data_IF_217694493767
#
_entry.id   IF_217694493767
#
_cell.length_a   1.000
_cell.length_b   1.000
_cell.length_c   1.000
_cell.angle_alpha   90.00
_cell.angle_beta   90.00
_cell.angle_gamma   90.00
#
_symmetry.space_group_name_H-M   'P 1'
#
loop_
_entity.id
_entity.type
_entity.pdbx_description
1 polymer ?
#
# COMPACT_ATOMS: atom_id res chain seq x y z
N UNK A 1 37.28 12.78 36.35
CA UNK A 1 36.44 13.51 34.88
C UNK A 1 36.89 13.61 34.20
N UNK A 2 37.00 13.13 33.18
CA UNK A 2 37.35 13.38 31.91
C UNK A 2 36.40 13.63 30.80
N UNK A 3 36.79 14.77 30.31
CA UNK A 3 36.12 15.36 28.98
C UNK A 3 36.43 14.85 27.85
N UNK A 4 35.60 13.57 27.11
CA UNK A 4 35.63 13.47 25.84
C UNK A 4 35.19 14.48 24.50
N UNK A 5 36.47 15.39 24.46
CA UNK A 5 36.29 16.38 23.30
C UNK A 5 35.75 15.61 21.93
N UNK A 6 34.75 15.40 21.42
CA UNK A 6 33.91 14.89 19.90
C UNK A 6 34.00 16.50 19.36
N UNK A 7 35.09 16.49 18.47
CA UNK A 7 35.28 17.46 17.40
C UNK A 7 34.09 17.56 16.25
N UNK A 8 33.29 18.70 16.21
CA UNK A 8 31.86 18.69 15.60
C UNK A 8 32.96 19.12 13.86
N UNK A 9 33.23 17.98 13.15
CA UNK A 9 33.37 17.83 11.66
C UNK A 9 31.91 17.86 11.14
N UNK A 10 31.83 19.29 10.79
CA UNK A 10 30.32 19.47 9.48
C UNK A 10 30.95 18.67 8.35
N UNK A 11 30.15 17.64 8.54
CA UNK A 11 29.75 17.01 7.20
C UNK A 11 28.65 18.05 6.37
N UNK A 12 28.74 18.84 5.67
CA UNK A 12 27.52 19.39 4.81
C UNK A 12 28.37 18.87 3.39
N UNK A 13 27.24 17.85 3.31
CA UNK A 13 26.78 16.69 2.07
C UNK A 13 25.88 17.41 1.44
N UNK A 14 25.37 17.73 0.58
CA UNK A 14 23.85 18.21 0.11
C UNK A 14 23.79 16.76 -0.31
N UNK A 15 22.69 15.96 0.04
CA UNK A 15 22.57 15.15 -0.79
C UNK A 15 22.10 14.98 -1.81
N UNK A 16 22.81 14.39 -2.80
CA UNK A 16 22.45 14.51 -4.30
C UNK A 16 21.15 14.07 -4.87
N UNK A 17 20.48 14.77 -5.48
CA UNK A 17 19.32 14.62 -6.13
C UNK A 17 19.15 13.53 -6.90
N UNK A 18 18.65 12.20 -6.45
CA UNK A 18 18.62 11.23 -7.27
C UNK A 18 17.98 11.63 -8.51
N UNK A 19 18.13 11.17 -9.61
CA UNK A 19 17.16 11.62 -10.77
C UNK A 19 15.72 10.62 -10.64
N UNK A 20 14.63 11.63 -10.69
CA UNK A 20 13.78 11.44 -10.22
C UNK A 20 12.81 10.57 -11.54
N UNK A 21 12.68 9.36 -11.43
CA UNK A 21 12.20 9.06 -12.62
C UNK A 21 10.65 9.78 -13.09
N UNK A 22 10.48 9.75 -14.29
CA UNK A 22 9.64 10.57 -14.73
C UNK A 22 8.26 9.77 -14.02
N UNK A 23 7.15 10.48 -13.45
CA UNK A 23 5.82 9.39 -13.76
C UNK A 23 5.64 8.69 -14.31
N UNK A 24 5.23 7.56 -14.42
CA UNK A 24 5.15 6.85 -15.27
C UNK A 24 3.43 7.45 -15.51
N UNK A 25 3.54 7.59 -17.44
CA UNK A 25 2.36 8.24 -17.51
C UNK A 25 1.36 7.13 -17.35
N UNK A 26 0.18 8.21 -16.33
CA UNK A 26 -0.91 7.45 -15.58
C UNK A 26 -1.73 7.00 -16.93
N UNK A 27 -2.38 5.74 -16.49
CA UNK A 27 -3.31 5.43 -17.71
C UNK A 27 -4.46 5.76 -16.69
N UNK A 28 -4.71 6.95 -17.11
CA UNK A 28 -6.12 7.74 -16.10
C UNK A 28 -7.45 7.31 -16.32
N UNK A 29 -7.25 6.00 -16.61
CA UNK A 29 -8.75 5.40 -16.44
C UNK A 29 -9.47 5.65 -15.06
N UNK A 30 -10.64 6.43 -15.30
CA UNK A 30 -11.24 6.34 -13.63
C UNK A 30 -11.98 5.67 -13.52
N UNK A 31 -11.29 4.97 -12.16
CA UNK A 31 -11.81 3.56 -11.27
C UNK A 31 -12.67 3.81 -10.63
N UNK A 32 -13.62 3.18 -10.88
CA UNK A 32 -15.07 3.55 -10.00
C UNK A 32 -14.71 2.95 -8.44
N UNK A 33 -15.28 3.91 -7.58
CA UNK A 33 -15.23 3.29 -6.36
C UNK A 33 -15.71 2.03 -6.05
N UNK A 34 -15.06 1.01 -5.59
CA UNK A 34 -15.52 -0.31 -5.75
C UNK A 34 -16.31 -0.18 -4.26
N UNK A 35 -16.52 -1.89 -3.69
CA UNK A 35 -16.64 -2.28 -2.62
C UNK A 35 -16.13 -1.87 -1.22
N UNK A 36 -16.74 -1.84 -0.34
CA UNK A 36 -16.39 -1.82 0.87
C UNK A 36 -16.51 -3.18 1.65
N UNK A 37 -15.09 -4.33 1.85
CA UNK A 37 -15.62 -5.58 1.55
C UNK A 37 -14.96 -6.17 3.33
N UNK A 38 -16.27 -6.92 3.33
CA UNK A 38 -15.62 -7.81 4.55
C UNK A 38 -13.90 -8.54 4.83
N UNK A 39 -13.85 -9.15 5.74
CA UNK A 39 -12.17 -9.81 5.35
C UNK A 39 -12.64 -11.32 4.89
N UNK A 40 -13.65 -11.84 5.11
CA UNK A 40 -14.56 -12.87 4.49
C UNK A 40 -14.76 -12.63 2.86
N UNK A 41 -16.02 -11.02 2.12
CA UNK A 41 -15.84 -11.15 1.46
C UNK A 41 -14.68 -11.06 0.52
N UNK A 42 -13.73 -9.85 1.10
CA UNK A 42 -12.05 -9.46 0.21
C UNK A 42 -11.41 -11.02 0.09
N UNK A 43 -11.51 -11.95 0.95
CA UNK A 43 -10.93 -13.58 0.41
C UNK A 43 -11.49 -13.97 -0.78
N UNK A 44 -12.83 -13.97 -1.26
CA UNK A 44 -13.66 -14.11 -2.37
C UNK A 44 -12.60 -13.84 -3.75
N UNK A 45 -11.81 -12.42 -2.98
CA UNK A 45 -11.19 -11.95 -4.72
C UNK A 45 -9.58 -12.36 -4.72
N UNK A 46 -9.04 -13.05 -3.90
CA UNK A 46 -7.75 -13.71 -3.48
C UNK A 46 -7.02 -13.50 -4.88
N UNK A 47 -7.70 -13.83 -6.10
CA UNK A 47 -7.09 -14.12 -6.93
C UNK A 47 -6.71 -13.04 -7.66
N UNK A 48 -7.80 -12.26 -8.06
CA UNK A 48 -7.52 -10.97 -8.14
C UNK A 48 -6.57 -9.79 -7.96
N UNK A 49 -6.64 -10.38 -6.20
CA UNK A 49 -5.78 -9.56 -5.52
C UNK A 49 -4.15 -10.12 -5.50
N UNK A 50 -3.81 -10.98 -6.07
CA UNK A 50 -2.66 -11.55 -6.61
C UNK A 50 -2.18 -10.90 -7.51
N UNK A 51 -2.87 -10.92 -8.51
CA UNK A 51 -2.75 -10.29 -9.35
C UNK A 51 -2.80 -8.62 -9.63
N UNK A 52 -3.26 -8.13 -8.62
CA UNK A 52 -2.87 -6.50 -8.30
C UNK A 52 -1.49 -6.59 -7.88
N UNK A 53 -1.46 -7.41 -7.06
CA UNK A 53 0.41 -7.36 -6.28
C UNK A 53 1.08 -7.72 -6.88
N UNK A 54 1.13 -8.68 -8.16
CA UNK A 54 2.45 -8.76 -8.36
C UNK A 54 2.99 -7.43 -9.49
N UNK A 55 1.27 -6.79 -9.93
CA UNK A 55 1.86 -5.53 -10.99
C UNK A 55 1.53 -4.33 -10.01
N UNK A 56 1.70 -4.15 -9.14
CA UNK A 56 1.69 -2.67 -8.42
C UNK A 56 3.72 -2.77 -8.98
N UNK A 57 3.40 -1.31 -8.88
CA UNK A 57 5.07 -0.56 -9.41
C UNK A 57 5.83 -0.75 -8.06
N UNK A 58 5.39 -1.04 -7.08
CA UNK A 58 5.96 -0.98 -5.99
C UNK A 58 5.37 -2.25 -5.29
N UNK A 59 6.50 -3.41 -5.02
CA UNK A 59 5.81 -4.81 -4.19
C UNK A 59 6.01 -4.93 -3.06
N UNK A 60 4.33 -4.24 -2.27
CA UNK A 60 4.55 -4.27 -0.60
C UNK A 60 4.07 -5.51 -0.09
N UNK A 61 5.06 -6.41 0.37
CA UNK A 61 4.28 -7.65 1.06
C UNK A 61 3.74 -7.55 2.08
N UNK A 62 3.23 -6.69 2.75
CA UNK A 62 2.14 -6.00 3.98
C UNK A 62 0.73 -6.12 2.93
N UNK A 63 0.95 -6.03 1.90
CA UNK A 63 -0.22 -6.08 1.04
C UNK A 63 -0.76 -7.57 0.49
N UNK A 64 0.22 -8.06 0.64
CA UNK A 64 -0.21 -9.73 0.19
C UNK A 64 -1.46 -10.46 0.70
N UNK A 65 -2.23 -11.22 0.34
CA UNK A 65 -3.65 -11.18 1.19
C UNK A 65 -3.10 -12.20 1.69
N UNK A 66 -1.87 -13.16 1.67
CA UNK A 66 -1.60 -14.02 2.90
C UNK A 66 -1.17 -13.29 4.20
N UNK A 67 -0.98 -12.67 3.98
CA UNK A 67 -0.78 -11.38 5.34
C UNK A 67 -1.47 -10.58 5.92
N UNK A 68 -2.24 -9.50 4.77
CA UNK A 68 -3.15 -9.01 5.26
C UNK A 68 -4.37 -9.24 5.61
N UNK A 69 -4.98 -10.35 5.46
CA UNK A 69 -6.37 -11.10 5.51
C UNK A 69 -6.55 -11.32 7.33
N UNK A 70 -5.44 -12.64 7.44
CA UNK A 70 -5.15 -12.71 8.57
C UNK A 70 -4.69 -11.80 9.50
N UNK A 71 -4.13 -10.50 9.47
CA UNK A 71 -3.65 -9.51 10.00
C UNK A 71 -5.07 -8.89 10.28
N UNK A 72 -6.12 -8.23 9.14
CA UNK A 72 -7.44 -7.88 9.15
C UNK A 72 -8.24 -8.83 10.47
N UNK A 73 -8.73 -9.96 10.18
CA UNK A 73 -9.43 -11.24 10.88
C UNK A 73 -8.61 -10.83 12.53
N UNK A 74 -7.47 -10.71 13.07
CA UNK A 74 -7.04 -10.41 14.38
C UNK A 74 -6.76 -9.06 14.68
N UNK A 75 -7.08 -8.18 13.85
CA UNK A 75 -7.24 -6.75 14.20
C UNK A 75 -8.57 -6.53 14.32
N UNK A 76 -9.11 -5.12 14.73
CA UNK A 76 -10.33 -4.69 15.20
C UNK A 76 -11.48 -4.94 13.81
N UNK A 77 -12.65 -5.72 14.27
CA UNK A 77 -13.78 -5.90 13.50
C UNK A 77 -14.12 -4.95 12.24
N UNK A 78 -13.96 -3.22 12.48
CA UNK A 78 -14.02 -2.18 11.99
C UNK A 78 -13.10 -1.83 10.68
N UNK A 79 -12.32 -2.39 10.76
CA UNK A 79 -11.32 -2.69 9.53
C UNK A 79 -11.99 -3.25 7.97
N UNK A 80 -12.33 -2.89 7.32
CA UNK A 80 -12.50 -3.17 5.59
C UNK A 80 -11.92 -3.25 4.91
N UNK A 81 -11.96 -3.94 3.69
CA UNK A 81 -10.93 -3.92 2.71
C UNK A 81 -11.58 -2.95 1.55
N UNK A 82 -11.42 -1.70 1.54
CA UNK A 82 -11.76 -0.84 0.00
C UNK A 82 -11.28 -1.33 -1.19
N UNK A 83 -12.22 -1.43 -2.09
CA UNK A 83 -11.68 -1.68 -3.60
C UNK A 83 -11.63 -0.57 -4.75
N UNK A 84 -10.95 -0.85 -5.62
CA UNK A 84 -11.43 0.63 -7.20
C UNK A 84 -11.71 -0.78 -7.94
N UNK A 85 -12.34 -0.97 -8.89
CA UNK A 85 -12.54 -2.04 -9.79
C UNK A 85 -12.65 -0.53 -11.31
N UNK A 86 -12.06 -1.20 -12.27
CA UNK A 86 -11.89 -0.58 -13.71
C UNK A 86 -13.44 -0.24 -14.60
N UNK A 87 -14.15 -1.07 -14.10
CA UNK A 87 -15.66 -1.43 -14.41
C UNK A 87 -15.96 -2.36 -14.80
N UNK A 88 -14.86 -3.21 -15.68
CA UNK A 88 -15.23 -4.42 -16.23
C UNK A 88 -14.71 -5.25 -15.38
N UNK A 89 -15.09 -5.23 -13.89
CA UNK A 89 -14.64 -6.11 -12.80
C UNK A 89 -13.34 -7.01 -12.61
N UNK A 90 -12.63 -6.21 -12.94
CA UNK A 90 -11.16 -6.10 -12.74
C UNK A 90 -10.85 -4.91 -11.37
N UNK A 91 -9.80 -5.79 -10.47
CA UNK A 91 -9.54 -5.00 -9.39
C UNK A 91 -8.04 -4.11 -9.97
N UNK A 92 -8.17 -2.84 -9.54
CA UNK A 92 -7.19 -2.02 -9.68
C UNK A 92 -6.46 -1.35 -8.41
N UNK A 93 -6.95 -1.16 -7.19
CA UNK A 93 -6.86 -0.76 -6.01
C UNK A 93 -7.02 -1.42 -4.76
N UNK A 94 -6.66 -1.55 -3.60
CA UNK A 94 -7.47 -1.91 -2.74
C UNK A 94 -6.66 -1.07 -1.68
N UNK A 95 -7.40 -0.96 -0.28
CA UNK A 95 -7.05 -0.68 0.87
C UNK A 95 -7.38 -1.36 1.90
N UNK A 96 -7.00 -1.45 3.34
CA UNK A 96 -7.21 -1.83 4.54
C UNK A 96 -8.03 -0.40 5.09
N UNK A 97 -9.41 -0.07 4.86
CA UNK A 97 -9.96 1.07 5.97
C UNK A 97 -10.58 1.20 7.02
N UNK A 98 -10.80 1.85 8.25
CA UNK A 98 -11.30 2.03 9.26
C UNK A 98 -12.78 1.98 8.50
N UNK A 99 -13.86 1.74 8.49
CA UNK A 99 -15.30 1.96 8.52
C UNK A 99 -15.80 2.35 10.27
N UNK A 100 -14.97 3.61 10.37
CA UNK A 100 -15.36 4.66 11.89
C UNK A 100 -16.49 5.01 11.28
N UNK A 101 -17.65 5.18 11.94
CA UNK A 101 -18.93 6.13 11.68
C UNK A 101 -18.69 7.82 12.11
#
# INVERSE_FOLDING_TARGET
MSDIGFSSATLSEKPGRLPQRPPAARDERPGKPGAWLTSAQAATRIADWRDLATRCADANVFFHPGILLPAIDHLDPSIAVATVDDGTGRLLALAPVHHGR
#
